data_IF_970474800592
#
_entry.id   IF_970474800592
#
_cell.length_a   1.000
_cell.length_b   1.000
_cell.length_c   1.000
_cell.angle_alpha   90.00
_cell.angle_beta   90.00
_cell.angle_gamma   90.00
#
_symmetry.space_group_name_H-M   'P 1'
#
loop_
_entity.id
_entity.type
_entity.pdbx_description
1 polymer ?
#
# COMPACT_ATOMS: atom_id res chain seq x y z
N UNK A 1 26.61 -3.06 2.48
CA UNK A 1 26.05 -4.04 1.48
C UNK A 1 24.54 -5.05 1.87
N UNK A 2 23.58 -4.78 1.87
CA UNK A 2 22.68 -5.43 2.03
C UNK A 2 23.42 -7.32 1.76
N UNK A 3 22.39 -8.33 2.82
CA UNK A 3 23.58 -9.70 2.49
C UNK A 3 22.81 -10.74 1.35
N UNK A 4 22.10 -9.84 0.65
CA UNK A 4 21.54 -10.50 -0.27
C UNK A 4 21.53 -9.12 -1.75
N UNK A 5 22.30 -9.57 -2.55
CA UNK A 5 22.52 -8.91 -3.76
C UNK A 5 21.15 -7.92 -4.63
N UNK A 6 19.95 -8.91 -4.01
CA UNK A 6 18.67 -8.40 -4.68
C UNK A 6 17.85 -7.95 -3.71
N UNK A 7 18.36 -7.52 -2.73
CA UNK A 7 17.40 -6.77 -1.49
C UNK A 7 17.94 -5.41 -1.76
N UNK A 8 16.47 -4.61 -1.76
CA UNK A 8 16.52 -2.88 -1.51
C UNK A 8 15.89 -2.38 -0.21
N UNK A 9 16.85 -1.62 0.11
CA UNK A 9 16.56 -1.17 1.58
C UNK A 9 16.60 0.66 1.08
N UNK A 10 15.17 0.91 1.83
CA UNK A 10 14.94 2.21 1.54
C UNK A 10 15.35 2.66 2.87
N UNK A 11 15.63 4.19 3.41
CA UNK A 11 15.42 4.54 4.74
C UNK A 11 13.80 5.70 4.07
N UNK A 12 12.93 5.64 4.53
CA UNK A 12 11.78 6.41 4.34
C UNK A 12 11.84 7.18 4.92
N UNK A 13 12.25 7.46 6.13
CA UNK A 13 12.34 8.20 7.22
C UNK A 13 13.31 8.30 8.63
N UNK A 14 14.05 9.59 8.71
CA UNK A 14 14.73 9.58 9.74
C UNK A 14 14.74 10.97 10.61
N UNK A 15 14.86 10.87 11.71
CA UNK A 15 15.37 11.94 12.85
C UNK A 15 13.79 12.73 12.51
N UNK A 16 12.66 12.14 12.56
CA UNK A 16 11.11 13.23 12.15
C UNK A 16 11.11 14.23 11.45
N UNK A 17 12.28 13.46 9.96
CA UNK A 17 11.89 14.71 8.92
C UNK A 17 11.03 15.10 8.24
N UNK A 18 10.13 16.37 8.05
CA UNK A 18 8.84 16.81 7.85
C UNK A 18 8.00 16.49 8.51
N UNK A 19 7.57 16.18 9.76
CA UNK A 19 6.57 16.03 10.88
C UNK A 19 7.22 17.39 11.51
N UNK A 20 6.00 17.53 11.59
CA UNK A 20 5.46 18.80 12.89
C UNK A 20 5.03 18.53 14.14
N UNK A 21 5.45 18.89 15.42
CA UNK A 21 4.50 18.74 16.77
C UNK A 21 2.78 19.15 16.38
N UNK A 22 2.56 19.09 17.69
CA UNK A 22 0.78 18.55 17.65
C UNK A 22 0.48 20.95 17.47
N UNK A 23 1.59 21.55 17.61
CA UNK A 23 0.93 22.86 17.25
C UNK A 23 0.67 23.22 15.55
N UNK A 24 0.99 22.27 14.52
CA UNK A 24 1.13 22.45 13.39
C UNK A 24 2.43 23.41 12.78
N UNK A 25 2.98 23.13 13.78
CA UNK A 25 3.88 24.52 13.18
C UNK A 25 5.70 24.51 13.49
N UNK A 26 5.58 24.10 14.96
CA UNK A 26 7.01 23.37 15.43
C UNK A 26 7.34 22.22 14.58
N UNK A 27 8.56 21.92 13.66
CA UNK A 27 9.00 20.88 13.47
C UNK A 27 9.68 19.91 14.33
N UNK A 28 9.35 18.44 14.38
CA UNK A 28 9.47 17.68 15.05
C UNK A 28 10.89 17.37 14.76
N UNK A 29 11.30 17.25 13.88
CA UNK A 29 13.24 17.14 13.45
C UNK A 29 13.70 18.34 14.24
N UNK A 30 15.15 17.95 15.07
CA UNK A 30 16.08 18.71 15.82
C UNK A 30 16.06 18.54 17.47
N UNK A 31 17.04 19.55 17.52
CA UNK A 31 17.50 19.16 19.03
C UNK A 31 16.33 19.98 20.57
N UNK A 32 15.39 19.19 20.53
CA UNK A 32 14.59 19.57 21.86
C UNK A 32 14.32 18.87 23.52
N UNK A 33 15.90 18.77 23.51
CA UNK A 33 16.28 18.54 25.04
C UNK A 33 16.36 19.71 25.99
N UNK A 34 15.93 21.13 24.98
CA UNK A 34 15.67 22.11 26.23
C UNK A 34 14.55 22.53 26.12
N UNK A 35 13.17 21.82 26.04
CA UNK A 35 11.83 22.16 26.10
C UNK A 35 11.38 21.04 27.14
N UNK A 36 10.45 21.90 28.03
CA UNK A 36 10.08 21.03 29.66
C UNK A 36 9.35 19.58 29.10
N UNK A 37 8.94 19.37 28.15
CA UNK A 37 8.17 18.28 28.13
C UNK A 37 8.27 18.27 26.21
N UNK A 38 9.70 17.49 26.10
CA UNK A 38 10.31 16.95 24.79
C UNK A 38 9.27 15.94 24.07
N UNK A 39 9.38 15.70 22.89
CA UNK A 39 9.23 14.75 22.37
C UNK A 39 9.32 13.83 22.77
N UNK A 40 9.01 12.39 22.53
CA UNK A 40 9.34 10.92 23.03
C UNK A 40 10.44 10.79 21.43
N UNK A 41 11.00 10.37 22.15
CA UNK A 41 12.42 9.41 21.12
C UNK A 41 12.17 8.53 20.18
N UNK A 42 10.98 8.11 20.41
CA UNK A 42 10.75 6.99 19.64
C UNK A 42 9.84 7.57 18.33
N UNK A 43 9.65 8.85 18.46
CA UNK A 43 9.28 9.95 17.37
C UNK A 43 10.32 10.21 15.97
N UNK A 44 11.56 9.70 16.82
CA UNK A 44 12.54 10.04 15.56
C UNK A 44 13.10 8.53 15.62
N UNK A 45 12.51 7.43 15.06
CA UNK A 45 13.00 5.89 15.31
C UNK A 45 13.26 6.24 13.03
N UNK A 46 13.85 5.26 13.13
CA UNK A 46 13.99 4.90 11.53
C UNK A 46 13.04 4.23 10.55
N UNK A 47 11.80 4.61 9.57
CA UNK A 47 11.12 3.89 8.99
C UNK A 47 12.09 3.10 7.58
N UNK A 48 12.46 1.86 7.43
CA UNK A 48 12.76 0.98 6.87
C UNK A 48 11.87 -0.05 5.69
N UNK A 49 11.79 0.27 4.53
CA UNK A 49 10.95 -0.31 3.44
C UNK A 49 12.68 -1.74 2.84
N UNK A 50 12.27 -2.14 3.13
CA UNK A 50 13.02 -3.52 2.68
C UNK A 50 12.31 -4.31 1.23
N UNK A 51 12.82 -4.31 0.17
CA UNK A 51 12.38 -5.18 -0.65
C UNK A 51 13.11 -6.14 -1.18
N UNK A 52 12.47 -7.43 -1.77
CA UNK A 52 13.41 -8.91 -2.14
C UNK A 52 12.39 -8.94 -3.35
N UNK A 53 12.96 -8.97 -3.97
CA UNK A 53 11.68 -9.00 -5.35
C UNK A 53 10.04 -8.31 -5.15
N UNK A 54 8.79 -9.02 -5.36
CA UNK A 54 8.06 -8.40 -5.36
C UNK A 54 7.94 -8.11 -3.34
N UNK A 55 8.33 -8.67 -2.92
CA UNK A 55 7.64 -8.56 -1.53
C UNK A 55 8.26 -7.63 -0.69
N UNK A 56 7.51 -6.59 -0.39
CA UNK A 56 7.61 -5.66 0.72
C UNK A 56 7.83 -5.39 1.97
N UNK A 57 8.60 -5.11 2.44
CA UNK A 57 8.42 -5.34 4.37
C UNK A 57 8.48 -3.71 4.23
N UNK A 58 7.45 -3.65 5.88
CA UNK A 58 7.72 -2.34 6.78
C UNK A 58 8.28 -2.27 7.95
N UNK A 59 9.25 -1.53 8.49
CA UNK A 59 9.24 -1.56 10.06
C UNK A 59 9.80 -0.15 10.09
N UNK A 60 9.40 0.91 11.10
CA UNK A 60 9.65 2.31 11.62
C UNK A 60 9.64 2.01 13.22
N UNK A 61 10.64 0.90 14.08
CA UNK A 61 10.84 1.33 15.39
C UNK A 61 10.00 1.20 15.51
N UNK A 62 10.08 2.13 16.77
CA UNK A 62 9.24 2.18 17.93
C UNK A 62 7.85 3.71 17.38
N UNK A 63 7.87 4.21 16.40
CA UNK A 63 7.34 5.29 15.94
C UNK A 63 5.95 5.62 16.30
N UNK A 64 5.67 6.84 17.38
CA UNK A 64 4.44 6.50 18.00
C UNK A 64 3.37 7.73 16.57
N UNK A 65 1.83 7.12 16.45
CA UNK A 65 1.31 7.03 15.90
C UNK A 65 0.01 8.17 16.22
N UNK A 66 0.23 9.07 17.30
CA UNK A 66 -1.11 9.74 17.72
C UNK A 66 -0.36 11.32 18.56
N UNK A 67 -1.30 12.09 18.28
CA UNK A 67 -0.27 13.41 19.23
C UNK A 67 -1.46 13.36 20.52
N UNK A 68 -0.48 13.21 21.51
CA UNK A 68 -0.79 13.21 23.20
C UNK A 68 0.43 13.59 23.74
N UNK A 69 -0.37 13.53 24.94
CA UNK A 69 1.67 13.85 26.22
C UNK A 69 1.58 12.40 27.63
N UNK A 70 2.15 12.26 27.59
CA UNK A 70 2.48 11.11 28.53
C UNK A 70 2.98 11.95 29.81
N UNK A 71 2.31 10.91 31.16
CA UNK A 71 2.44 10.89 31.97
C UNK A 71 4.06 11.07 32.30
N UNK A 72 4.57 10.96 32.25
CA UNK A 72 6.26 11.04 31.98
C UNK A 72 6.68 11.89 31.76
N UNK A 73 5.92 13.30 31.03
CA UNK A 73 6.61 14.36 30.65
C UNK A 73 7.32 14.16 29.35
N UNK A 74 7.21 13.66 28.32
CA UNK A 74 7.10 13.96 26.74
C UNK A 74 5.51 13.87 26.23
N UNK A 75 5.92 14.50 25.23
CA UNK A 75 4.59 14.09 24.05
C UNK A 75 5.20 13.22 22.91
N UNK A 76 3.78 12.53 22.69
CA UNK A 76 3.80 11.93 21.53
C UNK A 76 3.33 12.88 20.24
N UNK A 77 4.12 12.03 19.41
CA UNK A 77 3.40 13.26 17.65
C UNK A 77 3.48 11.83 16.88
N UNK A 78 1.87 12.12 15.95
CA UNK A 78 1.88 11.15 15.33
C UNK A 78 2.91 11.54 13.54
N UNK A 79 3.76 10.81 14.09
CA UNK A 79 4.79 10.28 12.94
C UNK A 79 4.42 9.09 11.84
N UNK A 80 3.54 8.15 12.41
CA UNK A 80 3.13 7.24 11.12
C UNK A 80 2.25 7.84 10.32
N UNK A 81 1.06 9.01 10.71
CA UNK A 81 0.00 9.18 9.63
C UNK A 81 0.61 9.68 8.09
N UNK A 82 1.99 10.66 8.79
CA UNK A 82 2.75 11.01 7.01
C UNK A 82 3.91 9.81 6.92
N UNK A 83 4.47 8.79 7.53
CA UNK A 83 4.96 7.30 7.36
C UNK A 83 4.32 6.37 6.22
N UNK A 84 2.73 6.74 6.26
CA UNK A 84 2.32 5.63 5.74
C UNK A 84 2.05 6.04 4.37
N UNK A 85 2.11 7.49 4.33
CA UNK A 85 2.43 8.20 2.59
C UNK A 85 3.56 7.63 1.90
N UNK A 86 4.63 7.71 2.92
CA UNK A 86 5.78 7.59 2.14
C UNK A 86 5.92 5.86 1.96
N UNK A 87 5.72 4.66 2.74
CA UNK A 87 5.96 3.38 2.42
C UNK A 87 4.68 3.07 1.58
N UNK A 88 3.74 3.44 1.40
CA UNK A 88 2.37 2.60 0.63
C UNK A 88 2.37 1.47 1.13
N UNK A 89 1.88 0.69 0.37
CA UNK A 89 1.40 -0.72 0.35
C UNK A 89 2.83 -1.59 0.81
N UNK A 90 2.43 -2.31 1.67
CA UNK A 90 3.52 -3.52 2.05
C UNK A 90 3.31 -5.00 1.95
N UNK A 91 3.63 -5.97 1.53
CA UNK A 91 3.05 -7.56 2.30
C UNK A 91 3.18 -7.64 3.76
N UNK A 92 4.56 -7.70 4.18
CA UNK A 92 4.44 -7.35 5.89
C UNK A 92 5.03 -6.36 6.97
N UNK A 93 4.09 -6.08 7.23
CA UNK A 93 4.42 -5.22 8.63
C UNK A 93 4.67 -5.71 9.79
N UNK A 94 6.01 -4.95 10.36
CA UNK A 94 6.30 -5.01 11.67
C UNK A 94 5.65 -4.18 12.89
N UNK A 95 4.72 -4.51 13.22
CA UNK A 95 4.23 -3.30 14.27
C UNK A 95 4.73 -2.73 14.83
N UNK A 96 4.96 -1.39 15.12
CA UNK A 96 5.63 -0.28 15.49
C UNK A 96 5.72 -0.41 17.22
N UNK A 97 6.86 0.19 17.66
CA UNK A 97 6.51 0.20 19.64
C UNK A 97 5.64 -1.34 19.75
N UNK A 98 6.19 -2.16 19.68
CA UNK A 98 5.63 -3.76 20.29
C UNK A 98 4.11 -3.75 20.46
N UNK A 99 3.57 -2.52 19.10
CA UNK A 99 1.70 -2.87 19.23
C UNK A 99 1.52 -2.27 20.32
N UNK A 100 2.00 -0.58 20.66
CA UNK A 100 1.54 0.17 21.39
C UNK A 100 0.46 0.65 21.27
N UNK A 101 -0.74 0.78 22.66
CA UNK A 101 -1.38 1.67 22.38
C UNK A 101 -1.60 2.84 21.34
N UNK A 102 -0.43 3.66 21.43
CA UNK A 102 0.57 5.34 20.87
C UNK A 102 0.80 5.04 19.80
N UNK A 103 0.87 3.35 18.89
CA UNK A 103 1.52 3.54 17.60
C UNK A 103 0.65 2.29 17.18
N UNK A 104 1.12 2.38 15.65
CA UNK A 104 0.60 1.52 14.22
C UNK A 104 -0.96 2.26 14.50
N UNK A 105 -1.19 3.59 13.78
CA UNK A 105 -1.82 4.13 14.06
C UNK A 105 -3.27 3.08 12.86
N UNK A 106 -4.32 3.71 12.96
CA UNK A 106 -5.76 2.92 11.91
C UNK A 106 -5.55 3.30 10.53
N UNK A 107 -4.92 5.06 10.48
CA UNK A 107 -3.93 5.12 9.15
C UNK A 107 -3.28 4.64 8.71
N UNK A 108 -1.93 4.38 9.02
CA UNK A 108 -0.84 3.73 8.63
C UNK A 108 -1.44 2.12 8.65
N UNK A 109 -2.37 1.68 9.08
CA UNK A 109 -2.73 0.04 8.96
C UNK A 109 -3.34 -0.12 7.40
N UNK A 110 -4.07 1.29 6.84
CA UNK A 110 -5.21 0.99 6.10
C UNK A 110 -4.36 1.48 4.90
N UNK A 111 -3.33 2.16 5.05
CA UNK A 111 -2.65 2.61 4.21
C UNK A 111 -1.66 1.50 3.63
N UNK A 112 -0.90 0.68 4.63
CA UNK A 112 -0.09 -0.45 4.17
C UNK A 112 -0.47 -1.35 3.67
N UNK A 113 -1.47 -1.58 4.22
CA UNK A 113 -2.33 -2.73 4.01
C UNK A 113 -1.78 -3.91 4.10
N UNK A 114 -1.07 -4.74 5.19
CA UNK A 114 0.03 -5.77 4.64
C UNK A 114 -1.19 -7.31 5.02
N UNK A 115 -1.01 -8.02 4.70
CA UNK A 115 -1.04 -9.53 4.20
C UNK A 115 -0.41 -10.25 5.56
N UNK A 116 0.33 -9.57 6.36
CA UNK A 116 0.93 -10.47 7.42
C UNK A 116 1.31 -9.23 8.06
N UNK A 117 1.15 -9.49 9.66
CA UNK A 117 1.42 -8.15 10.93
C UNK A 117 2.04 -9.03 11.70
N UNK A 118 3.55 -8.62 12.19
CA UNK A 118 4.63 -9.61 13.44
C UNK A 118 4.33 -8.07 14.36
N UNK A 119 4.37 -8.37 15.37
CA UNK A 119 4.47 -7.91 16.62
C UNK A 119 5.54 -8.56 17.70
N UNK A 120 6.37 -7.65 17.41
CA UNK A 120 8.01 -8.20 18.52
C UNK A 120 7.34 -7.85 20.11
N UNK A 121 6.81 -8.72 20.57
CA UNK A 121 6.73 -8.27 21.72
C UNK A 121 7.36 -9.52 23.08
N UNK A 122 7.61 -8.88 23.94
CA UNK A 122 7.72 -10.24 25.52
C UNK A 122 6.61 -9.73 26.91
N UNK A 123 7.06 -11.06 27.72
CA UNK A 123 6.13 -10.48 28.94
C UNK A 123 6.71 -9.22 29.45
N UNK A 124 5.60 -8.32 29.75
CA UNK A 124 6.00 -6.73 30.17
C UNK A 124 4.75 -6.29 31.14
N UNK A 125 4.92 -5.46 31.23
CA UNK A 125 4.08 -4.40 32.13
C UNK A 125 3.61 -2.94 31.62
N UNK A 126 3.87 -2.80 30.31
CA UNK A 126 3.49 -1.50 29.58
C UNK A 126 2.53 -1.55 28.92
N UNK A 127 1.35 -3.03 29.11
CA UNK A 127 0.39 -3.04 28.78
C UNK A 127 0.26 -3.24 27.10
N UNK A 128 1.77 -3.92 26.67
CA UNK A 128 1.71 -3.84 25.41
C UNK A 128 1.91 -5.69 24.83
N UNK A 129 1.00 -5.71 23.85
CA UNK A 129 0.73 -5.22 22.77
C UNK A 129 -1.15 -4.54 23.20
N UNK A 130 -1.72 -3.36 22.81
CA UNK A 130 -2.73 -2.67 22.66
C UNK A 130 -3.89 -3.15 22.33
N UNK A 131 -4.63 -3.35 23.09
CA UNK A 131 -5.99 -3.87 22.10
C UNK A 131 -6.50 -3.71 20.84
N UNK A 132 -6.37 -2.23 20.79
CA UNK A 132 -6.90 -1.76 19.81
C UNK A 132 -5.60 -2.09 18.21
N UNK A 133 -4.43 -1.84 18.67
CA UNK A 133 -3.53 -2.50 17.25
C UNK A 133 -3.61 -3.90 17.37
N UNK A 134 -3.90 -4.79 18.09
CA UNK A 134 -4.62 -6.33 17.49
C UNK A 134 -5.55 -6.22 17.17
N UNK A 135 -6.98 -5.90 17.13
CA UNK A 135 -7.98 -5.42 16.58
C UNK A 135 -8.01 -5.03 15.53
N UNK A 136 -7.06 -4.22 14.68
CA UNK A 136 -6.65 -3.03 13.63
C UNK A 136 -5.94 -4.15 12.95
N UNK A 137 -5.00 -4.85 13.28
CA UNK A 137 -3.92 -5.85 12.80
C UNK A 137 -4.89 -7.23 11.81
N UNK A 138 -5.87 -7.57 13.13
CA UNK A 138 -6.37 -8.80 12.91
C UNK A 138 -7.70 -8.47 11.41
N UNK A 139 -7.95 -7.16 11.34
CA UNK A 139 -8.98 -6.69 10.44
C UNK A 139 -8.33 -6.93 9.20
N UNK A 140 -7.05 -6.71 9.26
CA UNK A 140 -6.35 -6.44 7.82
C UNK A 140 -6.00 -7.77 7.50
N UNK A 141 -5.22 -8.93 8.04
CA UNK A 141 -4.29 -9.88 7.43
C UNK A 141 -3.90 -10.79 8.61
N UNK A 142 -3.05 -11.96 8.52
CA UNK A 142 -2.48 -12.43 9.90
C UNK A 142 -1.69 -12.07 10.53
N UNK A 143 -2.16 -12.05 11.82
CA UNK A 143 -0.74 -11.76 12.90
C UNK A 143 -0.17 -12.65 13.34
N UNK A 144 1.24 -12.44 13.65
CA UNK A 144 2.17 -12.83 14.55
C UNK A 144 2.66 -12.65 15.54
N UNK A 145 2.77 -13.49 16.88
CA UNK A 145 3.03 -12.46 18.03
C UNK A 145 4.31 -13.58 18.62
N UNK A 146 5.67 -12.93 18.73
CA UNK A 146 6.75 -13.39 19.22
C UNK A 146 6.38 -14.48 20.82
N UNK A 147 6.01 -13.44 20.92
CA UNK A 147 4.92 -14.70 22.60
C UNK A 147 3.76 -14.27 23.12
N UNK A 148 3.15 -14.46 24.43
CA UNK A 148 2.25 -14.35 24.88
C UNK A 148 2.18 -13.07 26.36
N UNK A 149 1.98 -12.07 25.00
CA UNK A 149 2.98 -10.56 25.91
C UNK A 149 2.35 -9.96 27.58
N UNK A 150 1.24 -9.83 26.91
CA UNK A 150 0.18 -9.35 28.13
C UNK A 150 -0.87 -10.60 27.87
N UNK A 151 -1.16 -10.71 29.58
CA UNK A 151 -2.18 -12.27 29.10
C UNK A 151 -3.79 -11.68 29.68
N UNK A 152 -3.62 -10.01 29.64
CA UNK A 152 -5.42 -9.58 29.68
C UNK A 152 -5.86 -9.13 28.19
N UNK A 153 -5.03 -9.35 27.08
CA UNK A 153 -5.85 -9.09 25.88
C UNK A 153 -5.65 -9.96 25.41
N UNK A 154 -6.93 -9.99 23.97
CA UNK A 154 -7.44 -10.91 23.55
C UNK A 154 -7.02 -10.59 21.95
N UNK A 155 -6.27 -11.79 21.89
CA UNK A 155 -5.52 -12.00 20.71
C UNK A 155 -6.05 -12.70 19.53
N UNK A 156 -7.33 -12.94 19.39
CA UNK A 156 -8.56 -13.52 18.06
C UNK A 156 -7.39 -14.61 17.23
N UNK A 157 -7.19 -14.49 16.28
CA UNK A 157 -6.70 -15.20 15.49
C UNK A 157 -5.53 -15.29 15.23
N UNK A 158 -4.78 -14.29 15.96
CA UNK A 158 -2.80 -14.19 15.89
C UNK A 158 -2.69 -15.29 16.12
N UNK A 159 -1.38 -15.77 15.53
CA UNK A 159 -0.77 -16.86 15.98
C UNK A 159 0.72 -16.53 16.97
N UNK A 160 0.21 -17.15 18.49
CA UNK A 160 1.92 -16.81 18.91
C UNK A 160 2.72 -17.99 18.87
N UNK A 161 3.94 -17.47 18.24
CA UNK A 161 5.17 -18.43 17.55
C UNK A 161 5.68 -18.56 19.09
N UNK A 162 5.90 -17.97 20.43
CA UNK A 162 6.94 -18.12 21.79
C UNK A 162 8.45 -18.39 21.06
N UNK A 163 8.54 -17.78 20.48
CA UNK A 163 9.93 -17.72 19.66
C UNK A 163 9.90 -16.71 18.52
N UNK A 164 11.45 -17.07 18.01
CA UNK A 164 11.64 -16.19 16.53
C UNK A 164 10.04 -16.04 15.10
N UNK A 165 9.75 -15.23 14.80
CA UNK A 165 9.00 -15.06 13.41
C UNK A 165 9.78 -15.01 12.60
N UNK A 166 9.80 -15.75 11.52
CA UNK A 166 10.90 -16.00 10.82
C UNK A 166 10.34 -16.00 9.31
N UNK A 167 10.69 -14.83 8.50
CA UNK A 167 10.20 -14.62 7.26
C UNK A 167 10.84 -15.34 6.00
N UNK A 168 10.58 -16.09 5.23
CA UNK A 168 12.06 -16.87 4.37
C UNK A 168 10.92 -16.52 2.48
N UNK A 169 11.80 -16.32 1.82
CA UNK A 169 11.45 -15.94 0.08
C UNK A 169 13.12 -16.65 -0.19
N UNK A 170 12.60 -17.12 -1.36
CA UNK A 170 13.81 -17.72 -2.39
C UNK A 170 13.80 -16.91 -3.60
N UNK A 171 12.46 -16.64 -4.06
CA UNK A 171 12.24 -16.53 -5.41
C UNK A 171 11.62 -14.61 -5.84
N UNK A 172 11.45 -14.36 -4.31
CA UNK A 172 10.67 -12.62 -4.01
C UNK A 172 9.45 -12.71 -4.49
N UNK A 173 9.04 -13.74 -4.85
CA UNK A 173 7.49 -13.81 -5.09
C UNK A 173 6.61 -14.83 -4.00
N UNK A 174 7.20 -15.85 -4.06
CA UNK A 174 6.21 -16.38 -2.63
C UNK A 174 7.11 -16.46 -1.16
N UNK A 175 6.26 -16.26 -0.52
CA UNK A 175 7.36 -16.29 1.14
C UNK A 175 6.24 -16.62 2.07
N UNK A 176 7.13 -17.71 2.94
CA UNK A 176 6.92 -18.50 4.62
C UNK A 176 6.79 -17.27 5.59
N UNK A 177 5.62 -17.17 6.03
CA UNK A 177 5.89 -16.80 7.61
C UNK A 177 5.70 -17.57 8.55
N UNK A 178 7.16 -18.81 9.48
CA UNK A 178 6.78 -20.06 10.08
C UNK A 178 6.43 -20.98 9.75
N UNK A 179 6.28 -21.04 8.17
CA UNK A 179 5.93 -22.09 7.46
C UNK A 179 4.30 -21.92 6.93
N UNK A 180 3.53 -20.98 7.50
CA UNK A 180 2.47 -20.36 6.31
C UNK A 180 2.83 -19.92 5.31
N UNK A 181 2.20 -19.93 4.11
CA UNK A 181 2.30 -19.55 2.87
C UNK A 181 1.90 -18.23 2.33
N UNK A 182 2.32 -17.11 1.95
CA UNK A 182 1.79 -16.05 0.99
C UNK A 182 2.24 -16.17 -0.42
N UNK A 183 1.95 -15.06 -0.68
CA UNK A 183 2.03 -14.63 -2.26
C UNK A 183 2.26 -13.44 -2.20
N UNK A 184 3.41 -12.52 -2.20
CA UNK A 184 3.24 -11.11 -2.64
C UNK A 184 2.14 -10.20 -3.62
N UNK A 185 1.46 -9.43 -2.62
CA UNK A 185 0.00 -9.04 -3.65
C UNK A 185 0.30 -7.66 -4.21
N UNK A 186 1.35 -7.10 -3.76
CA UNK A 186 1.24 -5.82 -4.28
C UNK A 186 3.25 -5.32 -4.50
N UNK A 187 3.52 -4.72 -5.49
CA UNK A 187 4.11 -5.20 -6.34
C UNK A 187 6.00 -4.80 -6.85
N UNK A 188 6.40 -6.01 -7.17
CA UNK A 188 7.48 -5.40 -8.11
C UNK A 188 7.27 -6.88 -9.28
N UNK A 189 6.18 -6.43 -10.17
CA UNK A 189 6.47 -6.34 -11.58
C UNK A 189 7.61 -6.05 -11.69
N UNK A 190 8.39 -6.91 -12.84
CA UNK A 190 9.75 -6.66 -13.16
C UNK A 190 9.93 -4.58 -14.13
N UNK A 191 9.08 -3.84 -13.65
CA UNK A 191 9.49 -2.61 -14.49
C UNK A 191 9.08 -2.27 -15.81
N UNK A 192 8.07 -3.26 -16.32
CA UNK A 192 7.85 -3.72 -17.34
C UNK A 192 6.10 -3.45 -17.80
N UNK A 193 6.14 -3.22 -18.96
CA UNK A 193 4.37 -2.81 -19.33
C UNK A 193 3.73 -4.13 -18.99
N UNK A 194 4.55 -5.33 -18.87
CA UNK A 194 3.55 -6.58 -18.29
C UNK A 194 2.79 -5.90 -16.83
N UNK A 195 3.41 -5.42 -15.91
CA UNK A 195 3.04 -5.46 -14.63
C UNK A 195 1.79 -4.08 -14.35
N UNK A 196 1.79 -4.01 -15.79
CA UNK A 196 0.44 -2.30 -15.90
C UNK A 196 -0.83 -3.00 -15.34
N UNK A 197 -1.52 -2.71 -14.97
CA UNK A 197 -2.95 -3.19 -14.55
C UNK A 197 -4.18 -2.14 -14.97
N UNK A 198 -5.62 -2.40 -15.51
CA UNK A 198 -6.32 -1.24 -15.31
C UNK A 198 -7.20 -1.05 -14.11
N UNK A 199 -7.26 0.12 -13.70
CA UNK A 199 -7.40 0.45 -12.69
C UNK A 199 -8.90 0.56 -12.13
N UNK A 200 -9.65 1.82 -13.26
CA UNK A 200 -10.16 2.52 -13.00
C UNK A 200 -10.70 2.81 -14.77
N UNK A 201 -12.16 2.48 -15.01
CA UNK A 201 -12.91 2.91 -16.40
C UNK A 201 -14.23 3.24 -16.13
N UNK A 202 -14.77 4.83 -17.18
CA UNK A 202 -15.91 4.96 -17.27
C UNK A 202 -16.51 5.17 -18.73
N UNK A 203 -17.20 3.86 -18.59
CA UNK A 203 -17.57 3.37 -20.41
C UNK A 203 -18.80 4.46 -20.73
N UNK A 204 -20.05 5.09 -19.95
CA UNK A 204 -20.87 5.84 -19.88
C UNK A 204 -21.07 7.25 -19.58
N UNK A 205 -19.88 8.48 -20.19
CA UNK A 205 -19.73 9.26 -19.57
C UNK A 205 -20.96 10.06 -19.96
N UNK A 206 -21.55 11.22 -18.89
CA UNK A 206 -22.57 12.48 -19.53
C UNK A 206 -22.35 12.64 -20.77
N UNK A 207 -23.45 13.51 -21.94
CA UNK A 207 -22.98 13.89 -23.01
C UNK A 207 -22.52 14.82 -22.86
N UNK A 208 -21.10 15.04 -23.65
CA UNK A 208 -19.83 16.00 -23.87
C UNK A 208 -18.90 15.48 -23.44
N UNK A 209 -18.38 14.41 -22.21
CA UNK A 209 -17.58 13.73 -22.01
C UNK A 209 -17.32 13.03 -22.07
N UNK A 210 -15.80 12.67 -22.54
CA UNK A 210 -15.41 11.63 -22.70
C UNK A 210 -15.10 10.33 -21.98
N UNK A 211 -15.27 9.08 -22.57
CA UNK A 211 -15.00 7.95 -21.99
C UNK A 211 -13.59 8.14 -21.30
N UNK A 212 -12.83 7.15 -20.49
CA UNK A 212 -11.84 7.43 -19.80
C UNK A 212 -11.17 5.40 -19.58
N UNK A 213 -10.51 5.27 -19.76
CA UNK A 213 -9.24 3.46 -19.00
C UNK A 213 -7.80 4.63 -18.46
N UNK A 214 -8.09 4.22 -17.31
CA UNK A 214 -7.08 4.18 -15.99
C UNK A 214 -6.34 3.10 -15.97
N UNK A 215 -4.93 3.11 -16.25
CA UNK A 215 -3.89 2.03 -15.75
C UNK A 215 -3.39 2.83 -14.44
N UNK A 216 -2.69 1.32 -13.88
CA UNK A 216 -2.29 2.10 -12.46
C UNK A 216 -1.03 1.39 -12.84
N UNK A 217 0.46 1.59 -12.71
CA UNK A 217 1.99 1.12 -12.27
C UNK A 217 2.11 0.84 -11.00
N UNK A 218 1.67 -0.60 -10.42
CA UNK A 218 1.50 -0.78 -8.84
C UNK A 218 3.08 -0.60 -8.25
N UNK A 219 4.42 -0.87 -9.31
CA UNK A 219 5.40 -1.10 -9.14
C UNK A 219 6.23 0.31 -8.53
N UNK A 220 7.19 -0.10 -7.55
CA UNK A 220 8.22 0.75 -6.94
C UNK A 220 8.95 1.09 -7.95
N UNK A 221 8.70 1.41 -9.45
CA UNK A 221 9.90 1.84 -10.85
C UNK A 221 8.49 2.76 -12.00
N UNK A 222 9.35 3.49 -12.06
CA UNK A 222 8.60 4.10 -13.59
C UNK A 222 8.53 3.28 -14.94
N UNK A 223 7.26 2.87 -15.36
CA UNK A 223 6.89 2.37 -16.38
C UNK A 223 7.08 2.93 -17.35
N UNK A 224 7.72 2.72 -18.89
CA UNK A 224 7.51 3.41 -19.87
C UNK A 224 6.70 2.77 -20.91
N UNK A 225 5.40 2.89 -21.08
CA UNK A 225 4.10 2.71 -21.99
C UNK A 225 4.13 2.99 -23.22
N UNK A 226 5.19 3.69 -23.71
CA UNK A 226 5.26 3.47 -24.92
C UNK A 226 5.42 2.62 -25.93
N UNK A 227 4.23 3.02 -27.05
CA UNK A 227 3.21 2.12 -28.16
C UNK A 227 2.33 0.97 -27.86
N UNK A 228 2.34 0.38 -26.05
CA UNK A 228 1.33 0.07 -25.96
C UNK A 228 0.00 0.02 -26.04
N UNK A 229 -1.14 -1.02 -26.33
CA UNK A 229 -2.31 -0.51 -27.18
C UNK A 229 -3.63 -0.72 -26.28
N UNK A 230 -4.13 0.20 -26.14
CA UNK A 230 -6.09 -0.10 -25.12
C UNK A 230 -6.83 -0.68 -26.15
N UNK A 231 -7.92 -1.88 -26.11
CA UNK A 231 -8.65 -2.46 -26.72
C UNK A 231 -9.71 -2.59 -26.01
N UNK A 232 -10.99 -2.30 -27.32
CA UNK A 232 -12.63 -2.57 -26.65
C UNK A 232 -13.00 -3.98 -26.22
N UNK A 233 -12.70 -4.41 -28.12
CA UNK A 233 -13.15 -6.59 -27.89
C UNK A 233 -12.76 -7.01 -29.25
N UNK A 234 -12.62 -8.07 -29.14
CA UNK A 234 -11.99 -8.62 -30.48
C UNK A 234 -13.22 -8.58 -31.66
N UNK A 235 -12.77 -7.74 -32.25
CA UNK A 235 -13.36 -7.26 -33.75
C UNK A 235 -14.14 -6.12 -33.39
N UNK A 236 -13.79 -5.05 -31.98
CA UNK A 236 -14.30 -4.22 -32.26
C UNK A 236 -13.93 -2.96 -32.77
N UNK A 237 -13.68 -1.63 -32.08
CA UNK A 237 -13.24 -0.64 -32.85
C UNK A 237 -11.82 -0.97 -32.78
N UNK A 238 -10.98 -0.25 -33.32
CA UNK A 238 -9.32 -0.33 -33.70
C UNK A 238 -8.86 0.10 -32.78
N UNK A 239 -8.12 -0.77 -31.92
CA UNK A 239 -7.09 -0.67 -30.72
C UNK A 239 -6.38 0.79 -30.89
N UNK A 240 -6.22 1.75 -29.85
CA UNK A 240 -5.50 2.82 -29.56
C UNK A 240 -4.39 2.77 -28.64
N UNK A 241 -3.42 3.22 -29.72
CA UNK A 241 -1.51 2.80 -29.04
C UNK A 241 -1.53 3.87 -27.98
N UNK A 242 -0.93 4.05 -26.79
CA UNK A 242 -0.37 5.03 -26.39
C UNK A 242 0.47 5.67 -26.49
N UNK A 243 0.77 6.65 -27.04
CA UNK A 243 1.97 7.88 -27.50
C UNK A 243 3.03 7.58 -26.74
N UNK A 244 3.76 7.60 -27.77
CA UNK A 244 5.82 6.93 -27.30
C UNK A 244 6.28 8.27 -26.37
N UNK A 245 6.48 8.33 -25.21
CA UNK A 245 7.21 8.88 -24.25
C UNK A 245 6.30 9.02 -23.07
N UNK A 246 5.01 7.67 -22.90
CA UNK A 246 4.56 7.95 -21.69
C UNK A 246 4.73 7.01 -20.80
N UNK A 247 5.48 7.44 -19.97
CA UNK A 247 5.74 6.23 -18.20
C UNK A 247 5.04 7.39 -17.70
N UNK A 248 4.78 5.84 -16.48
CA UNK A 248 4.12 5.85 -15.11
C UNK A 248 4.85 5.81 -14.40
N UNK A 249 5.21 6.87 -13.15
CA UNK A 249 5.68 6.69 -11.93
C UNK A 249 5.50 5.50 -11.25
N UNK A 250 6.01 5.67 -10.46
CA UNK A 250 6.01 4.46 -9.61
C UNK A 250 5.15 4.75 -8.61
N UNK A 251 3.67 4.13 -7.95
CA UNK A 251 2.59 3.69 -7.77
C UNK A 251 1.61 4.94 -8.60
N UNK A 252 1.85 5.47 -9.77
CA UNK A 252 1.53 6.21 -10.88
C UNK A 252 0.50 5.74 -11.38
N UNK A 253 -0.12 6.87 -12.29
CA UNK A 253 -2.16 6.46 -13.02
C UNK A 253 -1.49 6.94 -14.59
N UNK A 254 -1.74 6.30 -15.38
CA UNK A 254 -2.10 7.28 -16.48
C UNK A 254 -3.54 6.85 -16.74
N UNK A 255 -4.40 8.07 -17.66
CA UNK A 255 -5.36 8.14 -18.18
C UNK A 255 -5.52 8.53 -19.82
N UNK A 256 -6.06 7.29 -20.33
CA UNK A 256 -6.37 7.64 -21.74
C UNK A 256 -7.88 7.33 -22.06
N UNK A 257 -7.94 9.20 -22.45
CA UNK A 257 -9.67 9.24 -23.14
C UNK A 257 -10.22 9.21 -24.41
N UNK A 258 -11.25 9.01 -24.61
CA UNK A 258 -11.87 8.41 -25.62
C UNK A 258 -13.35 8.72 -26.17
N UNK A 259 -13.61 8.32 -27.13
CA UNK A 259 -14.71 9.11 -27.61
C UNK A 259 -15.54 7.77 -28.76
N UNK A 260 -16.55 7.53 -27.81
CA UNK A 260 -17.34 6.29 -28.36
C UNK A 260 -16.45 4.83 -28.95
N UNK A 261 -15.30 4.58 -27.62
CA UNK A 261 -14.79 3.35 -28.07
C UNK A 261 -15.39 1.95 -26.94
N UNK A 262 -16.13 2.61 -26.03
CA UNK A 262 -16.24 1.60 -25.16
C UNK A 262 -17.85 1.28 -24.98
N UNK A 263 -18.15 -0.01 -25.24
CA UNK A 263 -19.86 -0.29 -25.36
C UNK A 263 -20.62 0.28 -24.29
N UNK A 264 -21.83 0.43 -24.46
CA UNK A 264 -22.90 0.91 -22.73
C UNK A 264 -23.56 -0.36 -22.51
N UNK A 265 -23.43 -1.47 -23.48
CA UNK A 265 -24.48 -2.64 -23.92
C UNK A 265 -23.58 -3.66 -22.58
N UNK A 266 -22.14 -3.39 -22.70
CA UNK A 266 -21.21 -4.51 -22.25
C UNK A 266 -19.69 -4.35 -23.26
N UNK A 267 -19.03 -5.31 -22.32
CA UNK A 267 -17.80 -4.80 -23.17
C UNK A 267 -16.76 -5.55 -22.54
N UNK A 268 -15.43 -5.46 -23.63
CA UNK A 268 -13.91 -5.82 -22.58
C UNK A 268 -13.35 -4.18 -22.58
N UNK A 269 -12.22 -4.58 -22.02
CA UNK A 269 -11.30 -3.17 -21.54
C UNK A 269 -9.70 -4.19 -21.35
N UNK A 270 -9.23 -3.89 -22.71
CA UNK A 270 -8.02 -4.47 -22.79
C UNK A 270 -6.75 -4.08 -23.18
N UNK A 271 -5.41 -4.13 -21.99
CA UNK A 271 -4.24 -3.53 -22.42
C UNK A 271 -3.14 -4.86 -23.37
N UNK A 272 -2.37 -4.65 -24.31
CA UNK A 272 -1.57 -5.30 -24.83
C UNK A 272 0.01 -4.41 -24.96
N UNK A 273 0.93 -5.44 -25.07
CA UNK A 273 2.28 -5.00 -25.39
C UNK A 273 2.74 -4.29 -26.31
N UNK A 274 3.51 -3.46 -26.88
CA UNK A 274 3.47 -2.77 -28.20
C UNK A 274 3.63 -3.96 -28.96
N UNK A 275 4.08 -4.86 -28.63
CA UNK A 275 3.65 -6.08 -30.41
C UNK A 275 1.98 -6.23 -30.63
N UNK A 276 1.05 -5.48 -30.10
CA UNK A 276 -0.15 -5.37 -30.33
C UNK A 276 -1.06 -7.22 -30.25
N UNK A 277 -0.34 -7.87 -29.58
CA UNK A 277 -1.04 -9.55 -29.46
C UNK A 277 -0.79 -10.10 -28.15
N UNK A 278 0.34 -9.59 -27.41
CA UNK A 278 0.75 -10.26 -25.98
C UNK A 278 -0.54 -9.10 -25.26
N UNK A 279 -1.22 -10.16 -24.41
CA UNK A 279 -2.18 -9.36 -23.73
C UNK A 279 -1.56 -9.14 -22.22
N UNK A 280 -1.74 -7.72 -21.26
CA UNK A 280 -0.94 -7.92 -20.32
C UNK A 280 -2.04 -7.37 -19.19
N UNK A 281 -3.44 -7.51 -18.84
CA UNK A 281 -4.34 -6.91 -18.31
C UNK A 281 -5.59 -6.84 -18.93
N UNK A 282 -7.23 -7.49 -18.57
CA UNK A 282 -8.67 -7.14 -19.12
C UNK A 282 -9.75 -7.14 -18.10
N UNK A 283 -10.36 -6.72 -18.19
CA UNK A 283 -11.54 -7.07 -17.56
C UNK A 283 -13.07 -6.96 -18.42
N UNK A 284 -14.00 -7.58 -18.45
CA UNK A 284 -15.12 -7.74 -19.07
C UNK A 284 -16.31 -7.42 -18.27
N UNK A 285 -17.26 -6.17 -18.62
CA UNK A 285 -18.41 -5.57 -18.35
C UNK A 285 -19.49 -6.25 -18.97
N UNK A 286 -20.49 -6.44 -18.25
CA UNK A 286 -21.90 -6.40 -19.04
C UNK A 286 -23.03 -5.52 -19.00
N UNK A 287 -22.50 -4.26 -18.70
CA UNK A 287 -23.33 -2.95 -18.93
C UNK A 287 -22.66 -1.95 -18.03
N UNK A 288 -22.39 -0.45 -18.66
CA UNK A 288 -22.53 0.56 -17.97
C UNK A 288 -23.39 1.40 -17.63
N UNK A 289 -23.77 1.74 -16.48
CA UNK A 289 -24.70 3.07 -15.59
C UNK A 289 -23.53 4.39 -16.41
N UNK A 290 -24.90 5.45 -16.32
CA UNK A 290 -23.88 7.13 -16.55
C UNK A 290 -23.56 7.51 -15.51
N UNK A 291 -22.31 7.99 -16.25
CA UNK A 291 -21.37 8.66 -14.49
C UNK A 291 -20.81 7.55 -13.78
N UNK A 292 -21.11 6.05 -13.72
CA UNK A 292 -20.45 5.01 -12.42
C UNK A 292 -19.26 4.67 -13.54
N UNK A 293 -18.43 4.46 -13.15
CA UNK A 293 -16.94 3.64 -13.02
C UNK A 293 -16.91 1.91 -12.32
N UNK A 294 -16.31 1.52 -13.32
CA UNK A 294 -15.91 -0.01 -12.45
C UNK A 294 -14.57 0.55 -12.34
N UNK A 295 -14.20 -0.18 -10.91
CA UNK A 295 -13.09 0.13 -10.64
C UNK A 295 -12.38 -0.95 -10.05
N UNK A 296 -11.02 -0.88 -9.37
CA UNK A 296 -10.16 -1.85 -8.33
C UNK A 296 -10.12 -1.29 -6.64
N UNK A 297 -10.83 -1.82 -5.97
CA UNK A 297 -9.80 -1.75 -4.61
C UNK A 297 -9.48 -2.38 -3.94
N UNK A 298 -8.41 -2.42 -3.15
CA UNK A 298 -7.72 -1.25 -3.57
C UNK A 298 -6.73 -0.83 -4.98
N UNK A 299 -6.05 -0.50 -5.45
CA UNK A 299 -5.85 0.11 -6.80
C UNK A 299 -5.08 -1.00 -6.72
N UNK A 300 -5.02 -1.57 -8.04
CA UNK A 300 -4.68 -2.72 -8.75
C UNK A 300 -5.23 -3.57 -7.88
N UNK A 301 -6.07 -3.83 -6.86
CA UNK A 301 -6.38 -4.99 -6.69
C UNK A 301 -7.71 -5.68 -7.23
N UNK A 302 -8.43 -6.48 -6.29
CA UNK A 302 -9.85 -6.85 -6.82
C UNK A 302 -10.70 -6.12 -7.83
N UNK A 303 -11.52 -6.26 -8.86
CA UNK A 303 -12.46 -5.39 -9.08
C UNK A 303 -13.51 -5.47 -8.45
N UNK A 304 -14.04 -4.39 -8.29
CA UNK A 304 -15.32 -4.13 -7.49
C UNK A 304 -16.53 -4.90 -7.88
N UNK A 305 -17.39 -5.39 -7.03
CA UNK A 305 -18.68 -6.23 -7.69
C UNK A 305 -19.81 -5.21 -8.02
N UNK A 306 -19.71 -4.28 -8.04
CA UNK A 306 -20.72 -3.26 -8.41
C UNK A 306 -20.20 -2.06 -8.94
N UNK A 307 -20.42 -0.89 -9.57
CA UNK A 307 -20.13 0.58 -10.08
C UNK A 307 -19.95 1.32 -8.71
N UNK A 308 -19.52 2.30 -9.42
CA UNK A 308 -19.44 3.89 -8.43
C UNK A 308 -19.96 5.56 -9.14
N UNK A 309 -20.64 6.01 -8.36
CA UNK A 309 -20.41 7.14 -9.06
C UNK A 309 -19.27 7.69 -8.50
N UNK A 310 -18.83 7.68 -7.14
CA UNK A 310 -17.48 8.36 -7.01
C UNK A 310 -15.88 7.92 -7.60
N UNK A 311 -15.79 8.58 -9.19
CA UNK A 311 -15.05 8.35 -9.74
C UNK A 311 -13.52 9.05 -9.49
N UNK A 312 -12.79 8.21 -9.38
CA UNK A 312 -11.32 8.68 -8.91
C UNK A 312 -10.33 8.58 -9.70
N UNK A 313 -10.32 8.81 -10.98
CA UNK A 313 -9.95 9.29 -12.45
C UNK A 313 -8.72 10.39 -12.45
N UNK A 314 -7.91 9.74 -12.57
CA UNK A 314 -6.16 10.06 -12.05
C UNK A 314 -5.51 10.18 -10.88
N UNK A 315 -6.00 9.45 -9.45
CA UNK A 315 -5.91 9.71 -8.01
C UNK A 315 -5.93 8.20 -7.44
N UNK A 316 -5.86 8.00 -6.30
CA UNK A 316 -6.52 6.77 -5.87
C UNK A 316 -7.43 6.45 -5.74
N UNK A 317 -7.82 5.13 -5.61
CA UNK A 317 -9.35 4.66 -5.70
C UNK A 317 -9.32 4.26 -3.94
N UNK A 318 -10.41 4.12 -3.75
CA UNK A 318 -10.69 4.23 -2.18
C UNK A 318 -11.07 2.44 -1.71
#
# INVERSE_FOLDING_TARGET
>A
DPPDASAVVEIVQADAQGIMMVDGVTPLQGDHTGISVPPSENDYSIGLKIRFGQIDYATSGDSDGEYATSSFGYTYNDVETDLADRFGPVDVLRANHHGSGHSTNQYYVDTLDPAASAISCGDNSFGHPGQAVLDRLLATGDVWVTNLCDTTRNYGSAVLVHGDIVLKSTDGLNFTINGTSYVATDPAGSGTIADIVINEFLARPSSGNPEWVELYNPTGVAIDLSGAWIDDSVGGGAPKQIPNGTSIPAGGYYVMEFNNFLNNGGDDVRIFLPDGTTLVDSYTYSSASTNQSWYRTPNGGAWSGSQTSTTTKGSANP
#
